data_IF_740338623617
#
_entry.id   IF_740338623617
#
_cell.length_a   1.000
_cell.length_b   1.000
_cell.length_c   1.000
_cell.angle_alpha   90.00
_cell.angle_beta   90.00
_cell.angle_gamma   90.00
#
_symmetry.space_group_name_H-M   'P 1'
#
loop_
_entity.id
_entity.type
_entity.pdbx_description
1 polymer ?
#
# COMPACT_ATOMS: atom_id res chain seq x y z
N UNK A 1 5.46 2.09 -8.95
CA UNK A 1 5.22 2.53 -7.48
C UNK A 1 4.02 2.52 -6.66
N UNK A 2 4.27 2.08 -5.25
CA UNK A 2 3.01 2.05 -4.30
C UNK A 2 3.15 3.30 -3.84
N UNK A 3 2.14 3.78 -4.07
CA UNK A 3 1.37 5.45 -3.55
C UNK A 3 1.00 5.02 -1.79
N UNK A 4 1.32 5.76 -1.15
CA UNK A 4 0.64 5.51 0.45
C UNK A 4 -0.31 6.64 -0.19
N UNK A 5 -1.80 5.36 0.55
CA UNK A 5 -2.85 5.77 0.25
C UNK A 5 -3.16 5.21 1.84
N UNK A 6 -3.75 6.59 2.53
CA UNK A 6 -4.42 6.48 3.66
C UNK A 6 -5.52 6.52 3.80
N UNK A 7 -6.85 6.74 2.82
CA UNK A 7 -7.64 6.78 2.48
C UNK A 7 -8.06 5.59 1.54
N UNK A 8 -8.18 4.11 1.38
CA UNK A 8 -8.42 3.36 0.51
C UNK A 8 -9.74 3.46 0.01
N UNK A 9 -10.62 3.82 0.26
CA UNK A 9 -12.15 4.16 -0.25
C UNK A 9 -11.86 4.83 -1.16
N UNK A 10 -11.74 6.19 -1.32
CA UNK A 10 -11.77 7.24 -2.27
C UNK A 10 -10.29 7.03 -3.14
N UNK A 11 -9.40 6.50 -2.78
CA UNK A 11 -8.27 5.71 -3.75
C UNK A 11 -9.27 4.55 -4.76
N UNK A 12 -9.93 4.00 -4.44
CA UNK A 12 -10.43 3.11 -5.14
C UNK A 12 -11.51 3.92 -5.81
N UNK A 13 -12.31 4.96 -5.63
CA UNK A 13 -13.12 5.47 -6.23
C UNK A 13 -12.10 6.58 -7.60
N UNK A 14 -11.00 7.43 -7.19
CA UNK A 14 -10.28 7.49 -8.09
C UNK A 14 -9.86 6.67 -9.31
N UNK A 15 -9.34 5.24 -8.74
CA UNK A 15 -9.32 4.67 -9.85
C UNK A 15 -10.04 3.91 -10.38
N UNK A 16 -11.30 3.58 -10.16
CA UNK A 16 -12.32 3.35 -11.03
C UNK A 16 -12.58 4.25 -11.91
N UNK A 17 -12.97 5.53 -11.45
CA UNK A 17 -13.92 6.73 -11.95
C UNK A 17 -12.64 7.09 -13.11
N UNK A 18 -11.82 6.61 -12.77
CA UNK A 18 -10.31 7.37 -14.20
C UNK A 18 -10.73 6.49 -15.49
N UNK A 19 -11.06 5.50 -15.57
CA UNK A 19 -11.52 4.44 -16.61
C UNK A 19 -10.16 4.25 -17.38
N UNK A 20 -8.63 4.36 -17.10
CA UNK A 20 -7.52 4.94 -17.61
C UNK A 20 -6.81 2.81 -16.90
N UNK A 21 -7.23 2.33 -18.35
CA UNK A 21 -6.90 0.59 -17.89
C UNK A 21 -6.32 0.22 -18.80
N UNK A 22 -4.76 -0.24 -18.45
CA UNK A 22 -3.90 -1.03 -19.21
C UNK A 22 -3.90 -2.36 -19.09
N UNK A 23 -2.85 -3.47 -19.59
CA UNK A 23 -2.32 -4.33 -18.69
C UNK A 23 -1.55 -5.05 -17.45
N UNK A 24 -0.69 -3.21 -17.48
CA UNK A 24 -0.45 -3.53 -16.05
C UNK A 24 -1.22 -2.94 -15.10
N UNK A 25 -2.21 -2.24 -14.85
CA UNK A 25 -3.31 -1.80 -13.66
C UNK A 25 -4.45 -2.50 -13.76
N UNK A 26 -4.65 -3.40 -14.69
CA UNK A 26 -6.06 -4.23 -14.81
C UNK A 26 -6.33 -4.96 -14.24
N UNK A 27 -5.37 -5.72 -13.08
CA UNK A 27 -5.26 -6.28 -11.62
C UNK A 27 -5.86 -5.13 -10.45
N UNK A 28 -5.53 -4.27 -10.54
CA UNK A 28 -5.77 -3.44 -9.35
C UNK A 28 -6.91 -2.86 -9.66
N UNK A 29 -7.40 -2.55 -10.99
CA UNK A 29 -8.86 -2.01 -11.59
C UNK A 29 -9.85 -3.53 -11.00
N UNK A 30 -9.38 -4.63 -11.54
CA UNK A 30 -10.75 -5.89 -11.01
C UNK A 30 -10.57 -5.99 -9.14
N UNK A 31 -9.62 -5.96 -8.86
CA UNK A 31 -9.34 -6.12 -7.33
C UNK A 31 -10.07 -4.76 -6.13
N UNK A 32 -9.98 -3.63 -6.62
CA UNK A 32 -10.23 -2.36 -6.29
C UNK A 32 -11.92 -2.65 -6.55
N UNK A 33 -12.62 -2.83 -7.88
CA UNK A 33 -13.73 -2.89 -8.08
C UNK A 33 -14.35 -4.12 -7.29
N UNK A 34 -14.12 -5.28 -6.93
CA UNK A 34 -14.56 -6.36 -6.69
C UNK A 34 -14.64 -6.07 -5.05
N UNK A 35 -13.98 -5.51 -4.28
CA UNK A 35 -14.14 -4.77 -3.09
C UNK A 35 -15.07 -3.93 -2.85
N UNK A 36 -15.15 -2.65 -3.72
CA UNK A 36 -16.00 -1.57 -3.86
C UNK A 36 -17.72 -1.90 -3.89
N UNK A 37 -17.49 -2.92 -5.21
CA UNK A 37 -19.12 -3.49 -4.97
C UNK A 37 -19.31 -4.61 -4.02
N UNK A 38 -17.89 -4.96 -2.97
CA UNK A 38 -18.70 -5.96 -1.98
C UNK A 38 -19.18 -5.00 -0.88
N UNK A 39 -18.21 -4.51 0.20
CA UNK A 39 -18.12 -3.43 1.11
C UNK A 39 -19.16 -2.08 0.92
N UNK A 40 -19.20 -1.36 -0.63
CA UNK A 40 -20.28 -0.01 -0.58
C UNK A 40 -21.82 -0.69 -1.44
N UNK A 41 -21.37 -1.35 -2.26
CA UNK A 41 -22.62 -1.57 -3.22
C UNK A 41 -23.42 -2.56 -2.60
N UNK A 42 -22.84 -3.54 -1.80
CA UNK A 42 -23.38 -4.50 -0.70
C UNK A 42 -23.83 -5.38 -2.26
N UNK A 43 -23.41 -6.05 -3.16
CA UNK A 43 -23.43 -7.01 -4.43
C UNK A 43 -23.05 -8.42 -3.43
N UNK A 44 -24.08 -9.36 -4.35
CA UNK A 44 -23.39 -10.46 -3.97
C UNK A 44 -22.20 -11.30 -4.86
N UNK A 45 -21.81 -12.64 -4.78
CA UNK A 45 -20.63 -12.85 -5.53
C UNK A 45 -21.28 -12.81 -7.28
N UNK A 46 -22.21 -13.30 -8.10
CA UNK A 46 -22.66 -13.40 -8.65
C UNK A 46 -22.30 -11.62 -9.45
N UNK A 47 -23.49 -10.87 -9.04
CA UNK A 47 -23.70 -9.56 -9.06
C UNK A 47 -22.27 -8.69 -9.28
N UNK A 48 -21.24 -9.00 -8.66
CA UNK A 48 -19.88 -8.37 -8.64
C UNK A 48 -18.94 -8.76 -9.38
N UNK A 49 -19.57 -10.60 -9.63
CA UNK A 49 -18.01 -10.70 -11.11
C UNK A 49 -18.80 -10.24 -12.38
N UNK A 50 -20.08 -10.29 -12.44
CA UNK A 50 -20.41 -9.12 -14.05
C UNK A 50 -20.30 -8.10 -13.58
N UNK A 51 -20.96 -7.34 -12.80
CA UNK A 51 -20.24 -6.08 -12.36
C UNK A 51 -18.64 -5.88 -13.45
N UNK A 52 -17.48 -6.18 -12.88
CA UNK A 52 -16.15 -6.22 -12.61
C UNK A 52 -16.39 -6.54 -14.58
N UNK A 53 -16.66 -7.62 -15.17
CA UNK A 53 -16.84 -8.26 -16.53
C UNK A 53 -17.38 -6.86 -17.39
N UNK A 54 -18.59 -6.52 -17.32
CA UNK A 54 -18.62 -5.16 -17.76
C UNK A 54 -18.36 -4.22 -17.81
N UNK A 55 -17.41 -3.54 -17.06
CA UNK A 55 -16.70 -2.49 -16.56
C UNK A 55 -15.52 -3.03 -17.31
N UNK A 56 -14.79 -3.97 -17.19
CA UNK A 56 -13.77 -4.39 -18.11
C UNK A 56 -13.68 -4.53 -19.81
N UNK A 57 -14.95 -5.02 -20.05
CA UNK A 57 -15.26 -4.92 -21.01
C UNK A 57 -15.34 -3.63 -22.22
N UNK A 58 -16.25 -2.33 -21.02
CA UNK A 58 -16.65 -1.12 -21.59
C UNK A 58 -14.92 -0.34 -21.59
N UNK A 59 -14.45 -0.21 -20.58
CA UNK A 59 -13.07 0.36 -20.75
C UNK A 59 -11.65 -0.20 -20.82
N UNK A 60 -11.66 -1.61 -21.49
CA UNK A 60 -10.22 -1.99 -21.83
C UNK A 60 -10.82 -2.84 -23.17
N UNK A 61 -10.37 -2.59 -23.96
CA UNK A 61 -10.68 -3.35 -25.92
C UNK A 61 -9.78 -4.20 -25.63
N UNK A 62 -8.83 -4.76 -24.81
CA UNK A 62 -7.68 -5.69 -24.84
C UNK A 62 -8.41 -6.65 -24.16
N UNK A 63 -9.33 -6.37 -22.83
CA UNK A 63 -10.10 -7.77 -21.82
C UNK A 63 -10.72 -8.74 -22.76
N UNK A 64 -10.20 -10.13 -22.29
CA UNK A 64 -11.16 -11.59 -22.69
C UNK A 64 -11.21 -11.51 -21.86
N UNK A 65 -12.45 -12.17 -21.05
CA UNK A 65 -12.79 -12.83 -19.60
C UNK A 65 -12.27 -14.10 -19.62
N UNK A 66 -12.18 -14.87 -20.51
CA UNK A 66 -11.65 -16.31 -20.19
C UNK A 66 -9.93 -16.12 -19.43
N UNK A 67 -9.20 -15.61 -19.70
CA UNK A 67 -8.04 -15.08 -19.89
C UNK A 67 -8.19 -14.49 -17.90
N UNK A 68 -9.21 -13.83 -17.55
CA UNK A 68 -8.59 -13.14 -16.36
C UNK A 68 -9.95 -14.09 -15.04
N UNK A 69 -11.02 -14.79 -15.61
CA UNK A 69 -12.03 -15.71 -15.05
C UNK A 69 -11.63 -16.04 -14.00
N UNK A 70 -10.67 -16.89 -13.39
CA UNK A 70 -10.33 -17.55 -12.16
C UNK A 70 -9.46 -15.91 -11.31
N UNK A 71 -8.64 -14.82 -11.96
CA UNK A 71 -8.76 -14.12 -10.96
C UNK A 71 -9.60 -13.38 -10.28
N UNK A 72 -11.05 -13.02 -11.02
CA UNK A 72 -11.53 -11.87 -10.90
C UNK A 72 -12.65 -13.24 -9.94
N UNK A 73 -12.97 -14.69 -10.42
CA UNK A 73 -13.55 -15.66 -8.99
C UNK A 73 -12.43 -15.04 -7.96
N UNK A 74 -11.35 -15.39 -7.92
CA UNK A 74 -10.39 -15.15 -6.37
C UNK A 74 -10.66 -13.85 -5.69
N UNK A 75 -11.21 -12.53 -6.19
CA UNK A 75 -10.69 -11.03 -6.33
C UNK A 75 -12.36 -11.32 -5.57
N UNK A 76 -13.41 -11.81 -6.55
CA UNK A 76 -14.63 -11.87 -5.71
C UNK A 76 -14.76 -12.84 -4.49
N UNK A 77 -14.06 -13.75 -4.43
CA UNK A 77 -14.47 -14.43 -3.39
C UNK A 77 -13.89 -14.04 -2.31
N UNK A 78 -12.82 -13.39 -2.18
CA UNK A 78 -11.75 -12.94 -0.80
C UNK A 78 -11.87 -12.00 -0.78
N UNK A 79 -13.13 -10.78 -1.45
CA UNK A 79 -13.31 -9.03 -1.71
C UNK A 79 -13.84 -9.11 0.23
N UNK A 80 -14.42 -9.71 0.80
CA UNK A 80 -14.81 -9.99 2.28
C UNK A 80 -13.55 -9.41 2.87
N UNK A 81 -12.55 -9.87 3.01
CA UNK A 81 -11.32 -10.08 3.70
C UNK A 81 -10.45 -9.09 3.99
N UNK A 82 -10.67 -8.27 3.20
CA UNK A 82 -9.68 -6.52 2.60
C UNK A 82 -10.86 -5.77 3.12
N UNK A 83 -11.56 -5.15 3.70
CA UNK A 83 -12.38 -4.00 4.15
C UNK A 83 -11.47 -2.61 3.62
N UNK A 84 -12.55 -1.88 3.24
CA UNK A 84 -10.96 -0.45 2.90
C UNK A 84 -11.30 0.35 4.43
N UNK A 85 -10.11 0.39 5.03
CA UNK A 85 -9.70 0.62 6.31
C UNK A 85 -9.33 2.79 6.18
N UNK A 86 -10.48 2.75 6.74
CA UNK A 86 -9.91 4.74 6.70
C UNK A 86 -9.15 4.78 7.73
N UNK A 87 -7.89 5.77 7.54
CA UNK A 87 -6.85 6.11 8.51
C UNK A 87 -7.24 7.59 8.47
N UNK A 88 -7.67 8.03 9.46
CA UNK A 88 -8.08 9.73 9.36
C UNK A 88 -7.05 9.67 9.97
N UNK A 89 -5.87 9.87 10.54
CA UNK A 89 -4.66 9.92 11.08
C UNK A 89 -3.94 9.20 11.31
N UNK A 90 -2.45 9.31 11.92
CA UNK A 90 -1.23 8.13 12.56
C UNK A 90 -0.73 9.53 13.84
N UNK A 91 -0.84 9.34 14.71
CA UNK A 91 -0.61 9.91 16.18
C UNK A 91 0.91 9.45 16.43
N UNK A 92 1.61 10.61 16.17
CA UNK A 92 3.10 10.52 16.43
C UNK A 92 3.71 11.10 17.55
N UNK A 93 4.07 11.03 18.72
CA UNK A 93 4.05 11.30 20.04
C UNK A 93 5.35 12.11 19.73
N UNK A 94 5.62 13.19 20.79
CA UNK A 94 6.67 14.05 20.96
C UNK A 94 7.96 13.22 21.13
N UNK A 95 8.21 12.20 22.20
CA UNK A 95 9.01 11.36 22.32
C UNK A 95 9.28 10.87 21.16
N UNK A 96 8.69 10.46 20.11
CA UNK A 96 9.10 9.66 18.94
C UNK A 96 9.96 10.84 18.06
N UNK A 97 9.54 12.07 17.99
CA UNK A 97 9.65 13.26 17.27
C UNK A 97 11.09 13.70 17.72
N UNK A 98 11.35 13.37 19.46
CA UNK A 98 12.93 13.85 19.73
C UNK A 98 13.63 12.67 19.51
N UNK A 99 13.53 11.87 19.89
CA UNK A 99 14.18 10.17 19.10
C UNK A 99 14.75 10.58 17.76
N UNK A 100 13.76 10.83 16.98
CA UNK A 100 14.17 11.40 16.01
C UNK A 100 15.31 12.53 15.43
N UNK A 101 14.93 13.24 16.24
CA UNK A 101 15.86 14.79 15.65
C UNK A 101 17.09 14.46 16.62
N UNK A 102 17.09 13.45 17.35
CA UNK A 102 18.42 13.09 18.21
C UNK A 102 19.67 12.32 16.84
N UNK A 103 19.07 11.78 16.38
CA UNK A 103 19.54 10.98 14.95
C UNK A 103 21.20 12.14 14.44
N UNK A 104 20.52 13.25 15.01
CA UNK A 104 21.88 14.43 14.27
C UNK A 104 22.22 14.19 13.03
N UNK A 105 21.08 14.10 11.63
CA UNK A 105 21.63 13.51 10.74
C UNK A 105 20.01 13.96 9.66
N UNK A 106 20.19 14.57 9.07
CA UNK A 106 18.75 15.27 8.18
C UNK A 106 18.27 14.02 7.13
N UNK A 107 19.19 13.38 6.73
CA UNK A 107 18.81 12.02 5.52
C UNK A 107 18.17 11.29 6.69
N UNK A 108 19.02 10.69 7.60
CA UNK A 108 18.33 9.32 8.18
C UNK A 108 16.92 9.44 9.46
N UNK A 109 17.24 11.19 9.75
CA UNK A 109 15.84 11.74 10.28
C UNK A 109 14.59 11.61 9.43
N UNK A 110 14.52 11.99 8.24
CA UNK A 110 13.37 11.99 7.25
C UNK A 110 13.65 10.77 6.90
N UNK A 111 14.49 9.32 6.84
CA UNK A 111 14.05 8.06 6.56
C UNK A 111 12.94 7.54 7.74
N UNK A 112 13.38 7.69 9.18
CA UNK A 112 13.64 7.43 10.56
C UNK A 112 11.86 8.06 10.57
N UNK A 113 11.87 9.28 10.10
CA UNK A 113 10.18 9.73 10.04
C UNK A 113 9.35 9.00 9.22
N UNK A 114 9.50 8.63 7.49
CA UNK A 114 9.00 8.02 7.32
C UNK A 114 8.47 6.55 7.28
N UNK A 115 9.51 5.95 7.79
CA UNK A 115 9.71 4.41 8.23
C UNK A 115 8.75 4.45 9.70
N UNK A 116 8.76 5.58 10.45
CA UNK A 116 7.60 5.28 11.67
C UNK A 116 6.02 5.85 11.05
N UNK A 117 6.12 6.53 10.12
CA UNK A 117 4.68 6.69 9.63
C UNK A 117 4.50 5.48 9.01
N UNK A 118 4.93 4.77 8.26
CA UNK A 118 4.70 3.57 7.32
C UNK A 118 4.21 2.38 8.84
N UNK A 119 5.73 2.24 10.19
CA UNK A 119 5.04 0.98 10.70
C UNK A 119 3.65 1.01 11.55
N UNK A 120 3.32 2.70 11.52
CA UNK A 120 2.32 2.89 12.40
C UNK A 120 0.85 2.81 11.51
N UNK A 121 1.20 2.69 10.33
CA UNK A 121 0.28 2.63 9.24
C UNK A 121 -0.07 1.33 9.38
N UNK A 122 0.98 0.10 9.24
CA UNK A 122 0.72 -1.51 8.84
C UNK A 122 0.21 -1.84 9.89
N UNK A 123 0.88 -1.37 11.19
CA UNK A 123 0.08 -1.86 12.81
C UNK A 123 -1.20 -1.63 12.90
N UNK A 124 -1.94 -0.18 12.63
CA UNK A 124 -2.63 0.17 12.25
C UNK A 124 -4.00 -0.88 11.57
N UNK A 125 -3.50 -0.90 10.07
CA UNK A 125 -4.32 -1.50 8.86
C UNK A 125 -4.06 -3.11 9.40
N UNK A 126 -3.13 -3.72 9.96
CA UNK A 126 -3.19 -5.26 10.22
C UNK A 126 -3.70 -5.38 11.39
N UNK A 127 -4.30 -4.39 12.52
CA UNK A 127 -4.62 -4.57 13.74
C UNK A 127 -3.53 -5.24 14.78
N UNK A 128 -2.23 -5.37 14.33
CA UNK A 128 -1.09 -5.95 15.38
C UNK A 128 0.17 -4.94 15.96
N UNK A 129 0.58 -5.18 16.85
CA UNK A 129 1.27 -4.02 17.85
C UNK A 129 2.35 -3.81 16.97
N UNK A 130 3.14 -5.16 15.99
CA UNK A 130 3.90 -5.05 15.62
C UNK A 130 3.88 -5.60 13.92
N UNK A 131 4.58 -4.94 12.96
CA UNK A 131 4.48 -5.61 11.79
C UNK A 131 5.41 -5.28 10.74
N UNK A 132 6.04 -5.84 10.14
CA UNK A 132 7.18 -5.65 9.00
C UNK A 132 7.08 -5.11 8.01
N UNK A 133 7.89 -4.23 7.79
CA UNK A 133 8.12 -3.35 6.49
C UNK A 133 8.65 -4.44 5.37
N UNK A 134 7.82 -4.45 4.78
CA UNK A 134 8.43 -5.62 3.56
C UNK A 134 8.86 -4.47 2.17
N UNK A 135 8.82 -3.35 2.49
CA UNK A 135 8.95 -1.67 1.58
C UNK A 135 10.73 -1.96 0.92
N UNK A 136 10.60 -1.85 -0.24
CA UNK A 136 12.28 -1.80 -0.80
C UNK A 136 12.88 -0.08 -0.32
N UNK A 137 13.68 -0.58 0.34
CA UNK A 137 14.86 0.85 0.57
C UNK A 137 14.74 2.29 -0.17
N UNK A 138 14.62 1.55 -1.91
CA UNK A 138 14.84 2.70 -3.02
C UNK A 138 12.68 3.51 -2.50
N UNK A 139 12.29 2.73 -1.92
CA UNK A 139 10.68 3.28 -1.98
C UNK A 139 10.94 4.24 -0.80
N UNK A 140 11.25 3.80 0.19
CA UNK A 140 11.42 4.42 1.27
C UNK A 140 12.04 5.91 1.60
N UNK A 141 13.72 5.52 0.54
CA UNK A 141 14.13 6.77 0.35
C UNK A 141 13.49 8.05 -0.52
N UNK A 142 12.61 7.34 -1.58
CA UNK A 142 12.20 8.25 -2.58
C UNK A 142 11.14 8.88 -1.83
N UNK A 143 10.05 8.46 -0.75
CA UNK A 143 8.84 8.98 0.04
C UNK A 143 9.87 10.18 1.42
N UNK A 144 11.25 9.72 1.78
CA UNK A 144 11.75 10.36 2.68
C UNK A 144 12.21 11.45 2.04
N UNK A 145 12.16 11.71 0.57
CA UNK A 145 13.34 13.04 -0.39
C UNK A 145 14.19 13.02 -0.18
N UNK A 146 15.25 11.52 -0.12
CA UNK A 146 16.54 11.55 0.54
C UNK A 146 17.02 10.77 -1.24
N UNK A 147 17.48 11.81 -2.19
CA UNK A 147 18.41 11.51 -3.20
C UNK A 147 19.91 10.41 -2.80
N UNK A 148 19.77 9.70 -3.05
CA UNK A 148 21.55 8.66 -3.08
C UNK A 148 21.52 7.81 -3.95
N UNK A 149 22.71 7.23 -3.54
CA UNK A 149 22.89 5.93 -4.90
C UNK A 149 22.73 4.80 -3.77
N UNK A 150 22.96 4.21 -4.29
CA UNK A 150 22.37 2.48 -4.06
C UNK A 150 23.14 2.42 -2.93
N UNK A 151 24.92 2.36 -2.51
CA UNK A 151 25.51 1.85 -1.58
C UNK A 151 25.18 2.93 -0.75
N UNK A 152 25.18 4.34 -0.58
CA UNK A 152 24.61 5.15 0.50
C UNK A 152 23.75 4.55 0.76
N UNK A 153 22.56 4.11 0.19
CA UNK A 153 21.07 3.91 0.68
C UNK A 153 21.56 2.81 1.79
N UNK A 154 21.53 1.73 1.35
CA UNK A 154 22.35 0.48 2.20
C UNK A 154 22.63 1.36 3.79
N UNK A 155 23.87 1.73 3.47
CA UNK A 155 24.78 2.47 4.43
C UNK A 155 23.24 3.48 5.73
N UNK A 156 22.94 4.10 5.31
CA UNK A 156 21.67 4.62 5.78
C UNK A 156 20.97 3.71 6.71
N UNK A 157 20.60 2.71 5.82
CA UNK A 157 19.88 1.41 6.56
C UNK A 157 20.45 1.20 7.34
N UNK A 158 21.78 0.71 7.74
CA UNK A 158 22.82 -0.08 8.50
C UNK A 158 22.82 0.51 9.70
N UNK A 159 23.03 2.11 9.17
CA UNK A 159 23.25 3.47 10.26
C UNK A 159 21.71 3.39 11.41
N UNK A 160 20.91 3.21 10.74
CA UNK A 160 19.12 3.44 10.98
C UNK A 160 19.26 2.23 12.28
N UNK A 161 19.84 1.24 12.36
CA UNK A 161 19.66 -0.34 12.66
C UNK A 161 20.74 -0.47 13.94
N UNK A 162 22.20 0.51 13.79
CA UNK A 162 22.86 0.67 14.57
C UNK A 162 22.38 1.85 16.05
N UNK A 163 21.49 3.22 15.16
CA UNK A 163 20.73 3.66 15.91
C UNK A 163 19.88 3.24 16.78
N UNK A 164 19.15 1.94 16.49
CA UNK A 164 18.16 1.47 17.03
C UNK A 164 17.39 2.29 16.47
N UNK A 165 16.39 2.31 15.77
CA UNK A 165 15.55 2.91 14.74
C UNK A 165 14.90 1.83 14.08
N UNK A 166 15.54 0.88 13.74
CA UNK A 166 14.87 -0.12 13.18
C UNK A 166 15.80 -1.46 13.14
N UNK A 167 14.86 -2.57 13.48
CA UNK A 167 15.56 -3.86 13.48
C UNK A 167 15.38 -4.69 11.95
N UNK A 168 16.56 -5.46 11.53
CA UNK A 168 16.52 -6.31 10.43
C UNK A 168 16.25 -7.42 10.74
N UNK A 169 15.50 -7.97 9.86
CA UNK A 169 14.77 -9.53 9.86
C UNK A 169 16.36 -10.03 8.79
N UNK A 170 17.36 -10.31 9.64
CA UNK A 170 18.40 -11.13 8.85
C UNK A 170 17.74 -12.42 8.81
N UNK A 171 17.03 -13.12 8.18
CA UNK A 171 17.15 -14.09 7.51
C UNK A 171 18.62 -14.62 7.00
N UNK A 172 18.88 -15.14 7.16
CA UNK A 172 19.72 -16.58 6.95
C UNK A 172 19.76 -16.81 5.40
#
# INVERSE_FOLDING_TARGET
MKNFVFDGLAYAKSVINNHDIDGKNANEHMLLLAKYNFHVNKMDDASNYRSIVDYMNKYWCLFVEADYQMKIEDYVKNAHKYPFKDIESIKITRKELDFIANLNNIRLEKIAFVLLCIAKYECYYHEEPKYWISWSLNNISKLARVHVTKNENRQLFRDLVVAGVIESNSSN
#
